data_IF_246241129330
#
_entry.id   IF_246241129330
#
_cell.length_a   1.000
_cell.length_b   1.000
_cell.length_c   1.000
_cell.angle_alpha   90.00
_cell.angle_beta   90.00
_cell.angle_gamma   90.00
#
_symmetry.space_group_name_H-M   'P 1'
#
loop_
_entity.id
_entity.type
_entity.pdbx_description
1 polymer ?
#
# COMPACT_ATOMS: atom_id res chain seq x y z
N UNK A 1 -30.12 -8.88 -4.94
CA UNK A 1 -29.23 -8.92 -3.74
C UNK A 1 -29.96 -8.79 -2.66
N UNK A 2 -29.35 -9.93 -1.31
CA UNK A 2 -30.11 -9.61 -0.06
C UNK A 2 -29.31 -8.43 0.75
N UNK A 3 -30.08 -7.93 0.96
CA UNK A 3 -29.24 -6.55 1.87
C UNK A 3 -28.62 -6.62 3.08
N UNK A 4 -28.92 -7.86 3.63
CA UNK A 4 -28.06 -8.43 5.30
C UNK A 4 -27.06 -8.86 4.35
N UNK A 5 -26.97 -9.16 3.40
CA UNK A 5 -25.46 -9.97 2.80
C UNK A 5 -24.96 -8.93 1.71
N UNK A 6 -24.84 -7.74 1.87
CA UNK A 6 -23.87 -6.33 1.39
C UNK A 6 -22.90 -6.54 2.78
N UNK A 7 -21.49 -6.33 2.43
CA UNK A 7 -20.24 -6.06 3.08
C UNK A 7 -19.92 -4.87 4.03
N UNK A 8 -19.36 -5.04 5.05
CA UNK A 8 -19.29 -4.15 6.27
C UNK A 8 -18.51 -2.89 5.16
N UNK A 9 -18.43 -1.91 6.20
CA UNK A 9 -17.70 -1.05 5.43
C UNK A 9 -15.92 -1.03 5.06
N UNK A 10 -15.76 -2.01 6.39
CA UNK A 10 -14.07 -2.39 6.15
C UNK A 10 -14.40 -3.41 5.13
N UNK A 11 -14.93 -4.11 5.07
CA UNK A 11 -14.65 -5.14 3.69
C UNK A 11 -14.96 -4.54 2.35
N UNK A 12 -15.86 -3.49 2.46
CA UNK A 12 -15.44 -2.64 1.43
C UNK A 12 -14.15 -2.03 0.65
N UNK A 13 -13.64 -1.14 1.57
CA UNK A 13 -12.90 -0.19 1.33
C UNK A 13 -11.45 -1.59 1.66
N UNK A 14 -11.26 -2.31 1.50
CA UNK A 14 -10.25 -3.91 1.87
C UNK A 14 -10.67 -4.20 0.53
N UNK A 15 -11.73 -4.31 -0.06
CA UNK A 15 -11.35 -4.94 -1.38
C UNK A 15 -11.14 -3.81 -2.02
N UNK A 16 -11.50 -2.37 -2.44
CA UNK A 16 -10.68 -1.16 -2.84
C UNK A 16 -9.17 -1.22 -2.85
N UNK A 17 -8.80 -1.34 -1.80
CA UNK A 17 -7.14 -1.42 -1.66
C UNK A 17 -6.53 -2.53 -2.56
N UNK A 18 -7.64 -4.10 -2.34
CA UNK A 18 -7.02 -5.06 -3.47
C UNK A 18 -6.85 -4.63 -4.46
N UNK A 19 -7.81 -4.50 -5.15
CA UNK A 19 -8.07 -3.96 -6.71
C UNK A 19 -7.18 -2.75 -7.06
N UNK A 20 -6.48 -1.98 -6.05
CA UNK A 20 -5.46 -0.78 -6.71
C UNK A 20 -3.87 -1.33 -6.06
N UNK A 21 -3.53 -2.73 -5.52
CA UNK A 21 -3.01 -3.71 -5.39
C UNK A 21 -2.63 -4.18 -6.68
N UNK A 22 -3.74 -4.44 -7.71
CA UNK A 22 -3.71 -5.40 -9.15
C UNK A 22 -2.74 -4.54 -9.81
N UNK A 23 -2.76 -2.94 -9.68
CA UNK A 23 -2.49 -2.17 -10.27
C UNK A 23 -0.71 -2.20 -10.62
N UNK A 24 -0.37 -2.40 -9.41
CA UNK A 24 1.46 -2.39 -8.60
C UNK A 24 2.07 -3.04 -10.21
N UNK A 25 3.41 -2.73 -9.90
CA UNK A 25 3.86 -2.96 -11.51
C UNK A 25 5.52 -3.15 -10.38
N UNK A 26 5.28 -3.75 -9.13
CA UNK A 26 6.47 -4.48 -8.50
C UNK A 26 6.51 -5.88 -9.20
N UNK A 27 7.84 -6.00 -9.02
CA UNK A 27 7.80 -7.64 -9.31
C UNK A 27 8.17 -8.62 -8.21
N UNK A 28 8.15 -8.04 -7.05
CA UNK A 28 8.52 -8.63 -5.83
C UNK A 28 7.50 -9.04 -5.16
N UNK A 29 6.47 -7.42 -4.73
CA UNK A 29 5.20 -7.40 -4.10
C UNK A 29 4.65 -6.96 -4.41
N UNK A 30 3.18 -6.88 -4.50
CA UNK A 30 1.80 -6.25 -4.87
C UNK A 30 1.23 -5.72 -3.81
N UNK A 31 1.27 -4.30 -3.58
CA UNK A 31 0.79 -3.97 -2.08
C UNK A 31 -0.50 -2.61 -2.73
N UNK A 32 -1.42 -2.48 -2.08
CA UNK A 32 -2.36 -1.59 -2.39
C UNK A 32 -3.30 -0.83 -0.95
N UNK A 33 -3.06 0.94 -1.00
CA UNK A 33 -3.79 1.17 0.36
C UNK A 33 -5.07 2.52 0.08
N UNK A 34 -5.70 2.42 0.42
CA UNK A 34 -6.86 3.57 0.67
C UNK A 34 -6.92 4.48 1.91
N UNK A 35 -6.89 5.45 1.96
CA UNK A 35 -6.95 6.39 2.98
C UNK A 35 -8.44 7.20 3.19
N UNK A 36 -9.28 6.65 3.78
CA UNK A 36 -10.71 6.62 3.80
C UNK A 36 -11.31 7.47 5.37
N UNK A 37 -11.85 8.77 5.03
CA UNK A 37 -12.54 9.40 6.07
C UNK A 37 -14.09 9.94 5.66
N UNK A 38 -14.82 9.39 6.99
CA UNK A 38 -15.93 10.07 7.05
C UNK A 38 -16.68 9.23 5.79
N UNK A 39 -16.78 7.83 5.49
CA UNK A 39 -16.86 7.08 4.91
C UNK A 39 -16.58 7.45 3.06
N UNK A 40 -15.23 7.81 2.95
CA UNK A 40 -15.15 8.69 1.68
C UNK A 40 -13.54 8.05 1.42
N UNK A 41 -13.35 7.80 0.39
CA UNK A 41 -11.48 7.71 -0.03
C UNK A 41 -11.26 8.80 -0.51
N UNK A 42 -10.33 9.48 0.17
CA UNK A 42 -9.77 10.55 0.10
C UNK A 42 -8.26 10.46 -0.13
N UNK A 43 -7.93 9.16 -0.39
CA UNK A 43 -6.62 9.22 -0.90
C UNK A 43 -5.82 7.32 -1.45
N UNK A 44 -5.55 7.19 -2.21
CA UNK A 44 -5.04 5.49 -2.71
C UNK A 44 -4.06 5.63 -3.63
N UNK A 45 -3.40 4.16 -3.50
CA UNK A 45 -2.27 4.21 -3.91
C UNK A 45 -1.82 2.65 -4.02
N UNK A 46 -1.11 2.52 -4.81
CA UNK A 46 -0.69 1.43 -4.79
C UNK A 46 1.12 0.90 -5.18
N UNK A 47 1.80 -0.16 -4.48
CA UNK A 47 3.51 0.57 -4.83
C UNK A 47 4.09 -0.32 -6.26
N UNK A 48 4.97 1.47 -6.50
CA UNK A 48 5.33 1.86 -7.38
C UNK A 48 6.35 2.92 -7.74
N UNK A 49 6.87 3.16 -8.76
CA UNK A 49 7.98 3.94 -9.08
C UNK A 49 7.09 5.45 -9.24
N UNK A 50 7.49 6.55 -9.80
CA UNK A 50 7.04 7.55 -10.11
C UNK A 50 6.85 7.55 -11.39
N UNK A 51 5.34 8.52 -11.67
CA UNK A 51 5.00 8.75 -13.30
C UNK A 51 5.98 9.23 -14.09
N UNK A 52 6.20 8.20 -15.12
CA UNK A 52 7.05 8.53 -16.46
C UNK A 52 8.68 7.74 -15.86
N UNK A 53 8.45 6.92 -15.03
CA UNK A 53 10.02 6.05 -15.07
C UNK A 53 9.61 4.27 -15.04
N UNK A 54 10.84 4.15 -15.28
CA UNK A 54 10.50 2.77 -15.97
C UNK A 54 10.38 1.76 -14.91
N UNK A 55 9.50 1.11 -15.27
CA UNK A 55 8.87 0.11 -13.71
C UNK A 55 9.59 -1.19 -13.49
N UNK A 56 9.44 -1.42 -12.34
CA UNK A 56 10.29 -2.51 -11.92
C UNK A 56 9.84 -4.16 -12.96
N UNK A 57 8.59 -4.28 -13.27
CA UNK A 57 8.33 -5.23 -14.05
C UNK A 57 9.06 -5.20 -15.46
N UNK A 58 9.40 -4.19 -16.12
CA UNK A 58 10.10 -4.05 -17.62
C UNK A 58 11.81 -3.36 -17.03
N UNK A 59 12.27 -3.92 -15.90
CA UNK A 59 13.66 -3.73 -14.90
C UNK A 59 13.56 -2.28 -14.80
N UNK A 60 13.17 -1.74 -14.77
CA UNK A 60 13.29 -0.21 -13.94
C UNK A 60 14.09 -0.73 -12.22
N UNK A 61 13.82 -1.56 -12.11
CA UNK A 61 14.68 -1.73 -10.16
C UNK A 61 15.55 -3.29 -9.74
N UNK A 62 16.45 -2.12 -9.47
CA UNK A 62 17.45 -3.34 -9.49
C UNK A 62 17.16 -4.60 -8.60
N UNK A 63 16.61 -3.87 -7.25
CA UNK A 63 16.06 -5.38 -6.54
C UNK A 63 15.16 -6.20 -7.35
N UNK A 64 14.08 -5.78 -7.99
CA UNK A 64 13.53 -6.57 -8.75
C UNK A 64 13.83 -7.50 -10.19
N UNK A 65 15.22 -6.95 -10.49
CA UNK A 65 16.10 -8.30 -11.49
C UNK A 65 16.58 -9.42 -10.41
N UNK A 66 16.48 -9.24 -9.22
CA UNK A 66 17.18 -10.28 -8.93
C UNK A 66 16.10 -11.43 -7.92
N UNK A 67 16.01 -12.16 -7.98
CA UNK A 67 15.66 -13.12 -6.94
C UNK A 67 15.82 -13.76 -6.34
N UNK A 68 15.03 -13.75 -5.07
CA UNK A 68 14.98 -14.31 -3.58
C UNK A 68 16.48 -14.30 -3.47
N UNK A 69 16.63 -15.77 -4.08
CA UNK A 69 17.64 -16.19 -4.04
C UNK A 69 18.91 -15.91 -4.02
N UNK A 70 18.83 -14.87 -4.65
CA UNK A 70 20.15 -13.57 -5.23
C UNK A 70 20.27 -12.56 -4.34
N UNK A 71 19.40 -12.40 -3.42
CA UNK A 71 19.49 -11.34 -2.12
C UNK A 71 18.85 -12.42 -0.70
N UNK A 72 19.97 -12.68 -0.10
CA UNK A 72 19.71 -13.40 0.63
C UNK A 72 19.09 -12.95 2.00
N UNK A 73 18.47 -13.57 2.79
CA UNK A 73 17.44 -12.77 4.70
C UNK A 73 18.94 -11.71 4.62
N UNK A 74 18.77 -10.84 5.40
CA UNK A 74 19.50 -10.29 6.11
C UNK A 74 20.60 -10.00 5.04
N UNK A 75 20.73 -9.65 3.82
CA UNK A 75 21.65 -8.42 2.84
C UNK A 75 21.40 -7.02 3.14
N UNK A 76 22.29 -6.16 2.53
CA UNK A 76 22.33 -4.84 2.67
C UNK A 76 21.41 -4.57 1.10
N UNK A 77 20.21 -4.38 1.60
CA UNK A 77 19.13 -4.08 0.86
C UNK A 77 19.66 -2.65 -0.35
N UNK A 78 20.41 -1.65 0.36
CA UNK A 78 20.68 -0.67 -0.47
C UNK A 78 22.02 -0.68 -1.91
N UNK A 79 22.72 -2.40 -1.77
CA UNK A 79 23.11 -2.75 -2.94
C UNK A 79 21.84 -3.03 -3.67
N UNK A 80 21.34 -3.04 -3.61
CA UNK A 80 20.05 -3.13 -4.29
C UNK A 80 18.66 -2.23 -4.63
N UNK A 81 18.85 -0.89 -4.84
CA UNK A 81 17.79 0.26 -4.45
C UNK A 81 17.05 -0.09 -5.50
N UNK A 82 15.55 0.38 -4.32
CA UNK A 82 14.03 0.21 -5.15
C UNK A 82 13.68 1.21 -5.29
N UNK A 83 13.39 2.17 -6.42
CA UNK A 83 12.86 3.35 -6.32
C UNK A 83 10.98 3.27 -6.55
N UNK A 84 10.48 2.33 -6.22
CA UNK A 84 9.50 2.36 -5.73
C UNK A 84 9.24 3.09 -4.35
N UNK A 85 7.88 3.89 -4.55
CA UNK A 85 7.62 4.57 -3.12
C UNK A 85 6.09 3.12 -2.68
N UNK A 86 6.31 2.91 -1.51
CA UNK A 86 5.45 1.96 -1.18
C UNK A 86 3.95 2.33 -1.19
N UNK A 87 3.30 1.60 -1.02
CA UNK A 87 1.27 1.69 -1.26
C UNK A 87 1.27 2.89 -0.29
N UNK A 88 1.31 2.40 0.75
CA UNK A 88 0.65 3.62 2.31
C UNK A 88 1.31 5.19 1.83
N UNK A 89 2.49 5.25 1.42
CA UNK A 89 3.04 6.40 1.02
C UNK A 89 2.51 6.91 -0.23
N UNK A 90 2.44 6.55 -1.41
CA UNK A 90 1.21 7.14 -2.33
C UNK A 90 -0.14 7.25 -2.35
N UNK A 91 -0.85 6.52 -0.95
CA UNK A 91 -1.92 6.87 -0.47
C UNK A 91 -2.59 8.16 0.20
N UNK A 92 -0.90 8.37 1.35
CA UNK A 92 -1.46 9.44 1.96
C UNK A 92 -0.88 10.77 0.85
N UNK A 93 0.48 10.73 0.05
CA UNK A 93 0.33 11.77 -0.68
C UNK A 93 -0.79 12.36 -1.83
N UNK A 94 -1.90 11.46 -2.16
CA UNK A 94 -3.08 11.74 -2.86
C UNK A 94 -3.92 12.17 -1.81
N UNK A 95 -3.71 11.82 -0.44
CA UNK A 95 -5.45 12.52 0.68
C UNK A 95 -4.17 14.01 0.80
N UNK A 96 -3.13 14.04 0.71
CA UNK A 96 -2.45 15.18 1.43
C UNK A 96 -2.24 14.89 2.79
N UNK A 97 -1.36 15.22 3.37
CA UNK A 97 -1.18 15.25 4.91
C UNK A 97 -2.39 15.67 5.86
N UNK A 98 -2.58 16.90 5.66
CA UNK A 98 -3.72 17.62 6.67
C UNK A 98 -5.13 16.70 6.50
N UNK A 99 -5.26 16.06 5.81
CA UNK A 99 -6.61 15.18 5.13
C UNK A 99 -6.60 14.33 6.05
N UNK A 100 -5.12 13.46 6.31
CA UNK A 100 -5.17 12.38 6.93
C UNK A 100 -5.82 12.10 8.06
N UNK A 101 -5.94 12.98 8.84
CA UNK A 101 -5.58 13.55 10.65
C UNK A 101 -7.24 12.54 10.73
N UNK A 102 -6.90 11.37 11.50
CA UNK A 102 -8.24 11.33 12.28
C UNK A 102 -9.01 10.03 11.47
N UNK A 103 -8.20 9.60 9.80
CA UNK A 103 -8.77 9.00 8.96
C UNK A 103 -8.16 7.56 9.13
N UNK A 104 -8.89 6.44 8.23
CA UNK A 104 -8.67 5.67 8.43
C UNK A 104 -7.79 5.42 7.41
N UNK A 105 -6.67 3.95 7.40
CA UNK A 105 -5.87 3.75 6.31
C UNK A 105 -6.29 2.28 5.98
N UNK A 106 -6.45 1.80 5.10
CA UNK A 106 -6.49 0.34 4.74
C UNK A 106 -5.64 0.03 3.66
N UNK A 107 -4.92 -1.58 4.20
CA UNK A 107 -3.27 -1.72 3.19
C UNK A 107 -3.77 -3.46 2.82
N UNK A 108 -3.16 -3.91 2.03
CA UNK A 108 -3.62 -5.08 1.42
C UNK A 108 -2.18 -6.02 2.38
N UNK A 109 -1.11 -5.37 3.01
CA UNK A 109 -0.41 -6.21 3.25
C UNK A 109 0.51 -5.45 4.49
N UNK A 110 1.38 -5.80 6.10
CA UNK A 110 1.28 -5.18 6.79
C UNK A 110 2.63 -3.82 6.57
N UNK A 111 2.35 -2.93 7.07
CA UNK A 111 3.23 -1.57 6.80
C UNK A 111 4.70 -1.88 7.79
N UNK A 112 5.81 -1.88 6.64
CA UNK A 112 6.74 -1.43 7.62
C UNK A 112 7.33 -0.10 8.20
N UNK A 113 8.53 -0.52 8.84
CA UNK A 113 8.26 0.64 10.11
C UNK A 113 8.50 2.04 9.50
N UNK A 114 8.74 2.47 8.54
CA UNK A 114 8.69 3.85 8.07
C UNK A 114 7.47 4.32 7.61
N UNK A 115 6.46 3.23 6.49
CA UNK A 115 5.16 3.43 6.60
C UNK A 115 4.26 3.39 7.81
N UNK A 116 4.62 3.00 8.72
CA UNK A 116 4.17 3.13 10.44
C UNK A 116 4.34 4.27 11.25
N UNK A 117 5.88 4.58 10.75
CA UNK A 117 6.42 5.95 11.27
C UNK A 117 5.18 7.15 10.15
N UNK A 118 4.91 6.95 8.90
CA UNK A 118 4.71 8.07 8.25
C UNK A 118 3.37 8.20 8.76
N UNK A 119 2.43 6.83 8.90
CA UNK A 119 0.70 6.38 9.03
C UNK A 119 0.61 7.41 10.64
N UNK A 120 1.67 7.62 11.60
CA UNK A 120 1.83 8.19 12.80
C UNK A 120 1.91 9.67 12.48
N UNK A 121 2.43 10.08 11.40
CA UNK A 121 2.81 11.02 11.67
C UNK A 121 1.59 12.12 10.73
N UNK A 122 1.36 11.61 10.28
CA UNK A 122 -0.54 11.49 9.13
C UNK A 122 -1.21 11.96 10.27
N UNK A 123 -1.02 11.49 11.48
CA UNK A 123 -2.19 11.16 12.25
C UNK A 123 -3.35 10.59 12.13
N UNK A 124 -2.87 9.24 11.44
CA UNK A 124 -4.45 8.42 10.97
C UNK A 124 -4.29 7.65 12.25
N UNK A 125 -6.12 7.64 12.56
CA UNK A 125 -6.54 7.28 13.75
C UNK A 125 -6.67 5.56 13.60
N UNK A 126 -6.60 4.87 12.84
CA UNK A 126 -6.56 3.70 12.47
C UNK A 126 -6.08 3.24 11.21
N UNK A 127 -5.74 1.71 11.63
CA UNK A 127 -5.16 1.00 10.52
C UNK A 127 -5.81 -0.72 10.31
N UNK A 128 -6.33 -0.56 8.85
CA UNK A 128 -6.83 -2.28 8.55
C UNK A 128 -5.52 -2.99 7.67
N UNK A 129 -5.25 -3.68 8.27
CA UNK A 129 -4.43 -4.76 6.97
C UNK A 129 -5.27 -5.94 6.98
N UNK A 130 -5.34 -6.40 5.63
CA UNK A 130 -6.07 -7.05 5.00
C UNK A 130 -5.78 -8.37 4.24
N UNK A 131 -4.63 -8.30 3.16
CA UNK A 131 -4.12 -9.16 2.83
C UNK A 131 -5.19 -9.27 1.92
N UNK A 132 -5.38 -10.91 1.92
CA UNK A 132 -6.32 -11.78 0.90
C UNK A 132 -6.92 -12.17 1.67
N UNK A 133 -7.36 -11.64 3.12
CA UNK A 133 -8.47 -11.56 3.77
C UNK A 133 -8.94 -10.62 4.54
N UNK A 134 -9.88 -10.41 5.16
CA UNK A 134 -9.72 -8.83 5.93
C UNK A 134 -9.31 -9.40 7.50
N UNK A 135 -8.57 -8.53 7.83
CA UNK A 135 -8.01 -8.60 9.56
C UNK A 135 -7.45 -7.32 9.38
N UNK A 136 -8.21 -7.08 10.70
CA UNK A 136 -8.36 -5.66 11.51
C UNK A 136 -6.85 -5.47 12.21
N UNK A 137 -6.52 -4.69 12.14
CA UNK A 137 -5.31 -3.92 13.03
C UNK A 137 -5.51 -3.97 14.15
#
# INVERSE_FOLDING_TARGET
MIISQRPEWDETFQEIARIWASRSTCSRRQVGAVVVKDKHVIGQGYNGVASGKKHCVDGGCPRGMLSYDEVPAGADYNQWPCTSLHAEHNAILNAGLAACAGATIYVTDKPCQQCTNLIEHAKIGRVVIGGRGIVSA
#
